data_IF_897142693397
#
_entry.id   IF_897142693397
#
_cell.length_a   1.000
_cell.length_b   1.000
_cell.length_c   1.000
_cell.angle_alpha   90.00
_cell.angle_beta   90.00
_cell.angle_gamma   90.00
#
_symmetry.space_group_name_H-M   'P 1'
#
loop_
_entity.id
_entity.type
_entity.pdbx_description
1 polymer ?
#
# COMPACT_ATOMS: atom_id res chain seq x y z
N UNK A 1 -34.66 -24.32 -36.06
CA UNK A 1 -35.89 -23.55 -35.01
C UNK A 1 -34.82 -22.44 -34.08
N UNK A 2 -35.19 -20.86 -34.37
CA UNK A 2 -34.91 -19.82 -34.16
C UNK A 2 -35.37 -19.38 -33.20
N UNK A 3 -35.01 -19.30 -31.38
CA UNK A 3 -35.59 -19.10 -30.73
C UNK A 3 -35.33 -16.96 -30.06
N UNK A 4 -36.05 -16.54 -30.67
CA UNK A 4 -36.71 -15.31 -29.83
C UNK A 4 -35.70 -14.58 -28.60
N UNK A 5 -34.77 -14.68 -29.44
CA UNK A 5 -34.73 -12.78 -28.64
C UNK A 5 -33.99 -11.41 -29.17
N UNK A 6 -34.45 -10.91 -29.52
CA UNK A 6 -33.49 -9.47 -30.15
C UNK A 6 -32.89 -8.90 -29.23
N UNK A 7 -31.40 -8.76 -30.17
CA UNK A 7 -30.07 -8.51 -29.46
C UNK A 7 -30.46 -7.26 -28.62
N UNK A 8 -30.33 -7.04 -27.59
CA UNK A 8 -30.37 -5.40 -27.17
C UNK A 8 -29.15 -4.32 -27.63
N UNK A 9 -29.45 -3.28 -27.62
CA UNK A 9 -28.23 -2.43 -28.06
C UNK A 9 -27.13 -3.07 -27.93
N UNK A 10 -27.19 -3.15 -26.39
CA UNK A 10 -25.14 -3.14 -25.86
C UNK A 10 -24.70 -4.32 -26.87
N UNK A 11 -25.94 -5.53 -26.95
CA UNK A 11 -25.14 -6.73 -27.84
C UNK A 11 -24.63 -6.60 -29.63
N UNK A 12 -25.39 -5.53 -30.11
CA UNK A 12 -25.64 -4.75 -31.17
C UNK A 12 -24.05 -3.98 -31.30
N UNK A 13 -23.90 -3.46 -30.35
CA UNK A 13 -22.92 -1.97 -30.38
C UNK A 13 -21.07 -2.85 -29.98
N UNK A 14 -21.45 -4.31 -28.79
CA UNK A 14 -20.72 -5.52 -29.11
C UNK A 14 -20.41 -6.02 -30.33
N UNK A 15 -21.33 -6.37 -31.34
CA UNK A 15 -21.23 -7.37 -32.27
C UNK A 15 -20.43 -5.88 -33.56
N UNK A 16 -20.96 -4.62 -33.21
CA UNK A 16 -20.37 -3.93 -34.46
C UNK A 16 -18.96 -4.06 -34.58
N UNK A 17 -18.36 -4.26 -32.98
CA UNK A 17 -16.95 -4.20 -33.07
C UNK A 17 -16.22 -5.16 -33.81
N UNK A 18 -17.03 -6.24 -33.88
CA UNK A 18 -16.63 -8.00 -34.78
C UNK A 18 -16.87 -7.98 -36.10
N UNK A 19 -17.70 -6.52 -37.40
CA UNK A 19 -17.39 -6.65 -38.12
C UNK A 19 -16.34 -6.74 -38.75
N UNK A 20 -15.27 -6.63 -38.28
CA UNK A 20 -14.09 -6.79 -39.04
C UNK A 20 -13.07 -8.20 -38.51
N UNK A 21 -13.65 -8.92 -37.66
CA UNK A 21 -12.60 -10.72 -37.26
C UNK A 21 -14.38 -11.48 -38.06
N UNK A 22 -13.32 -12.39 -38.73
CA UNK A 22 -14.60 -13.57 -39.10
C UNK A 22 -15.01 -14.29 -37.48
N UNK A 23 -16.00 -14.79 -37.73
CA UNK A 23 -16.68 -15.13 -36.52
C UNK A 23 -16.53 -16.55 -36.22
N UNK A 24 -15.89 -17.35 -37.19
CA UNK A 24 -15.26 -18.45 -37.08
C UNK A 24 -13.92 -19.19 -35.87
N UNK A 25 -13.92 -18.47 -35.11
CA UNK A 25 -12.99 -18.76 -33.97
C UNK A 25 -13.66 -18.23 -32.16
N UNK A 26 -14.83 -17.54 -32.44
CA UNK A 26 -15.47 -17.32 -31.05
C UNK A 26 -15.50 -18.53 -29.83
N UNK A 27 -15.08 -18.95 -28.77
CA UNK A 27 -15.83 -19.74 -28.11
C UNK A 27 -16.69 -19.23 -26.95
N UNK A 28 -17.16 -19.85 -26.17
CA UNK A 28 -18.11 -19.21 -24.89
C UNK A 28 -17.97 -20.64 -23.86
N UNK A 29 -17.42 -19.81 -22.76
CA UNK A 29 -17.39 -20.74 -21.49
C UNK A 29 -17.97 -20.40 -20.01
N UNK A 30 -18.70 -20.83 -19.88
CA UNK A 30 -19.93 -20.08 -18.91
C UNK A 30 -20.27 -19.06 -19.37
N UNK A 31 -20.07 -17.72 -18.68
CA UNK A 31 -20.70 -16.57 -18.97
C UNK A 31 -19.65 -15.72 -19.51
N UNK A 32 -18.73 -16.38 -20.66
CA UNK A 32 -17.65 -15.61 -21.15
C UNK A 32 -17.27 -15.94 -22.11
N UNK A 33 -17.25 -15.05 -23.91
CA UNK A 33 -17.05 -15.40 -24.71
C UNK A 33 -15.68 -14.74 -25.26
N UNK A 34 -14.71 -15.76 -25.80
CA UNK A 34 -13.11 -15.32 -26.23
C UNK A 34 -12.99 -15.92 -27.36
N UNK A 35 -11.62 -15.45 -28.25
CA UNK A 35 -11.04 -15.67 -28.80
C UNK A 35 -10.44 -16.65 -29.26
N UNK A 36 -10.44 -17.88 -29.65
CA UNK A 36 -9.64 -18.82 -29.37
C UNK A 36 -8.66 -19.10 -30.73
N UNK A 37 -7.44 -18.39 -30.76
CA UNK A 37 -6.67 -18.30 -31.56
C UNK A 37 -5.90 -19.38 -31.93
N UNK A 38 -5.54 -19.61 -33.42
CA UNK A 38 -4.90 -21.03 -34.17
C UNK A 38 -3.65 -21.20 -33.55
N UNK A 39 -2.89 -22.44 -33.43
CA UNK A 39 -1.65 -22.42 -33.56
C UNK A 39 -0.29 -21.56 -34.36
N UNK A 40 -0.86 -21.37 -35.16
CA UNK A 40 -0.22 -19.89 -36.29
C UNK A 40 -0.34 -18.95 -36.35
N UNK A 41 -1.20 -18.14 -35.17
CA UNK A 41 -1.86 -16.88 -35.19
C UNK A 41 -0.84 -15.92 -34.61
N UNK A 42 0.51 -16.10 -34.37
CA UNK A 42 1.87 -15.42 -34.14
C UNK A 42 1.33 -15.11 -32.68
N UNK A 43 0.16 -15.21 -31.56
CA UNK A 43 -0.13 -15.27 -30.74
C UNK A 43 0.50 -15.47 -28.88
N UNK A 44 1.29 -16.31 -29.78
CA UNK A 44 2.37 -16.95 -28.47
C UNK A 44 3.64 -16.14 -28.57
N UNK A 45 4.10 -15.64 -29.79
CA UNK A 45 5.22 -14.71 -30.44
C UNK A 45 4.52 -13.07 -30.22
N UNK A 46 3.52 -12.43 -29.67
CA UNK A 46 2.88 -11.45 -29.39
C UNK A 46 2.51 -11.45 -28.09
N UNK A 47 2.41 -12.35 -27.11
CA UNK A 47 2.63 -12.64 -26.01
C UNK A 47 3.94 -12.78 -25.43
N UNK A 48 4.48 -13.46 -26.20
CA UNK A 48 6.23 -13.52 -25.67
C UNK A 48 7.00 -11.99 -25.73
N UNK A 49 6.88 -11.82 -26.66
CA UNK A 49 6.79 -10.09 -26.80
C UNK A 49 6.55 -9.33 -25.89
N UNK A 50 5.53 -9.75 -25.16
CA UNK A 50 5.23 -8.49 -24.40
C UNK A 50 5.63 -8.99 -22.67
N UNK A 51 5.51 -10.41 -22.69
CA UNK A 51 6.38 -11.10 -21.66
C UNK A 51 7.74 -10.82 -21.66
N UNK A 52 8.63 -10.55 -22.67
CA UNK A 52 9.87 -9.81 -22.78
C UNK A 52 9.71 -8.41 -22.15
N UNK A 53 9.03 -7.84 -22.33
CA UNK A 53 8.89 -6.40 -21.24
C UNK A 53 9.50 -6.52 -19.84
N UNK A 54 10.64 -6.90 -19.77
CA UNK A 54 10.76 -6.37 -18.30
C UNK A 54 10.20 -4.99 -18.32
N UNK A 55 9.45 -4.53 -17.39
CA UNK A 55 8.60 -3.36 -17.62
C UNK A 55 6.98 -3.43 -16.14
N UNK A 56 6.35 -4.59 -16.19
CA UNK A 56 5.27 -4.76 -15.15
C UNK A 56 5.55 -4.42 -13.89
N UNK A 57 6.09 -5.39 -13.06
CA UNK A 57 6.70 -5.53 -11.40
C UNK A 57 7.81 -4.29 -11.39
N UNK A 58 8.96 -4.30 -12.84
CA UNK A 58 9.61 -2.94 -12.49
C UNK A 58 8.79 -1.63 -12.14
N UNK A 59 7.88 -1.46 -12.68
CA UNK A 59 6.96 0.08 -12.48
C UNK A 59 6.79 0.00 -11.28
N UNK A 60 6.04 -1.11 -10.67
CA UNK A 60 5.10 -1.09 -9.11
C UNK A 60 6.55 -0.87 -8.59
N UNK A 61 7.60 -2.09 -8.59
CA UNK A 61 8.70 -2.22 -8.02
C UNK A 61 8.97 -0.42 -7.57
N UNK A 62 9.92 0.27 -8.71
CA UNK A 62 10.23 1.36 -8.48
C UNK A 62 9.43 2.56 -7.88
N UNK A 63 8.17 2.63 -8.06
CA UNK A 63 6.84 3.65 -7.67
C UNK A 63 7.19 3.48 -5.71
N UNK A 64 7.12 2.03 -5.87
CA UNK A 64 6.97 1.92 -3.87
C UNK A 64 7.91 2.26 -3.98
N UNK A 65 9.41 1.98 -4.11
CA UNK A 65 10.89 2.35 -3.53
C UNK A 65 10.94 3.64 -3.70
N UNK A 66 10.55 4.28 -4.69
CA UNK A 66 10.19 5.94 -4.70
C UNK A 66 9.29 6.65 -4.04
N UNK A 67 7.97 6.05 -3.33
CA UNK A 67 7.23 6.41 -2.43
C UNK A 67 8.09 6.03 -1.05
N UNK A 68 8.39 5.10 -0.50
CA UNK A 68 9.32 4.81 0.72
C UNK A 68 10.80 5.89 0.62
N UNK A 69 11.26 5.86 -0.14
CA UNK A 69 12.58 6.84 0.07
C UNK A 69 12.77 8.28 0.04
N UNK A 70 11.57 9.04 -0.68
CA UNK A 70 11.30 10.40 -1.18
C UNK A 70 10.10 10.67 0.17
N UNK A 71 9.53 9.95 0.85
CA UNK A 71 7.74 10.11 1.46
C UNK A 71 8.26 9.84 2.73
N UNK A 72 7.54 8.15 2.37
CA UNK A 72 7.40 7.41 3.93
C UNK A 72 8.47 7.16 5.15
N UNK A 73 9.71 6.94 4.61
CA UNK A 73 11.00 6.78 5.43
C UNK A 73 11.23 8.13 6.28
N UNK A 74 11.55 9.19 5.42
CA UNK A 74 11.69 10.75 5.87
C UNK A 74 10.84 10.85 6.92
N UNK A 75 9.58 10.99 6.83
CA UNK A 75 8.40 11.41 7.44
C UNK A 75 8.35 10.73 9.03
N UNK A 76 8.33 9.53 8.72
CA UNK A 76 8.85 8.21 9.64
C UNK A 76 9.93 8.17 10.86
N UNK A 77 11.01 9.15 9.90
CA UNK A 77 11.89 9.34 11.03
C UNK A 77 11.42 10.54 11.67
N UNK A 78 11.51 11.72 10.76
CA UNK A 78 10.77 13.08 11.30
C UNK A 78 9.80 12.73 12.44
N UNK A 79 8.90 12.04 12.67
CA UNK A 79 7.84 11.76 13.52
C UNK A 79 8.52 11.41 14.67
N UNK A 80 9.22 10.13 14.53
CA UNK A 80 9.94 9.60 15.92
C UNK A 80 10.78 10.23 16.33
N UNK A 81 11.76 11.51 15.93
CA UNK A 81 12.38 12.54 16.38
C UNK A 81 11.56 13.24 17.11
N UNK A 82 10.28 13.95 16.97
CA UNK A 82 9.50 14.55 16.97
C UNK A 82 8.37 14.05 18.56
N UNK A 83 8.61 12.87 18.46
CA UNK A 83 8.08 12.07 19.55
C UNK A 83 8.93 12.16 20.73
N UNK A 84 10.13 11.79 20.03
CA UNK A 84 11.39 11.67 21.30
C UNK A 84 11.62 13.19 21.70
N UNK A 85 11.70 14.36 21.39
CA UNK A 85 11.47 15.73 21.96
C UNK A 85 10.02 15.92 22.51
N UNK A 86 8.75 15.94 22.52
CA UNK A 86 7.67 15.27 22.92
C UNK A 86 8.00 14.59 24.10
N UNK A 87 8.22 13.46 24.41
CA UNK A 87 8.46 12.68 25.73
C UNK A 87 9.74 13.65 26.72
N UNK A 88 10.46 13.77 25.74
CA UNK A 88 11.15 14.49 27.11
C UNK A 88 10.77 15.98 27.41
N UNK A 89 10.02 16.63 26.86
CA UNK A 89 9.43 17.90 27.42
C UNK A 89 8.37 16.97 28.41
N UNK A 90 7.64 15.83 28.10
CA UNK A 90 6.94 15.39 29.54
C UNK A 90 7.35 15.41 30.07
N UNK A 91 8.71 14.25 30.29
CA UNK A 91 9.20 14.21 31.38
C UNK A 91 10.09 15.01 32.31
N UNK A 92 9.80 16.45 31.96
CA UNK A 92 10.70 17.84 32.39
C UNK A 92 9.30 17.92 33.07
N UNK A 93 8.17 18.26 32.22
CA UNK A 93 7.23 18.74 33.24
C UNK A 93 6.08 17.61 33.73
N UNK A 94 6.50 16.55 34.22
CA UNK A 94 5.50 15.64 34.84
C UNK A 94 6.47 15.63 36.03
N UNK A 95 7.65 16.46 36.98
CA UNK A 95 7.81 16.42 37.95
C UNK A 95 7.06 17.17 38.75
N UNK A 96 6.02 18.08 38.26
CA UNK A 96 5.17 18.93 38.50
C UNK A 96 3.39 18.07 38.89
N UNK A 97 2.95 17.25 38.01
CA UNK A 97 2.03 16.63 38.06
C UNK A 97 2.12 14.96 37.56
N UNK A 98 2.81 14.29 38.49
CA UNK A 98 2.94 13.12 38.19
C UNK A 98 1.77 11.94 37.67
N UNK A 99 0.82 11.98 38.60
CA UNK A 99 -0.47 11.12 37.92
C UNK A 99 -1.20 11.16 36.94
N UNK A 100 -1.30 12.63 35.98
CA UNK A 100 -1.70 12.35 35.05
C UNK A 100 -0.68 12.26 33.54
N UNK A 101 0.46 12.41 33.93
CA UNK A 101 1.53 12.08 33.04
C UNK A 101 2.30 10.62 32.87
N UNK A 102 2.24 9.96 34.17
CA UNK A 102 2.51 8.30 34.08
C UNK A 102 2.11 7.54 32.99
N UNK A 103 0.39 7.19 32.90
CA UNK A 103 0.26 6.54 31.74
C UNK A 103 -0.48 7.04 30.56
N UNK A 104 0.19 8.87 30.43
CA UNK A 104 0.34 8.96 28.96
C UNK A 104 1.88 8.60 28.43
N UNK A 105 2.82 9.14 29.56
CA UNK A 105 4.27 8.83 29.35
C UNK A 105 4.22 7.18 28.62
N UNK A 106 3.94 5.98 29.08
CA UNK A 106 3.59 4.52 28.53
C UNK A 106 3.12 4.32 27.06
N UNK A 107 2.18 5.61 26.95
CA UNK A 107 1.38 5.27 25.58
C UNK A 107 2.26 5.94 24.40
N UNK A 108 3.20 7.37 25.01
CA UNK A 108 4.40 7.89 24.08
C UNK A 108 5.22 6.81 23.84
N UNK A 109 5.70 6.15 24.97
CA UNK A 109 7.03 4.80 25.02
C UNK A 109 6.12 3.92 23.76
N UNK A 110 5.22 3.63 23.91
CA UNK A 110 4.71 2.45 22.88
C UNK A 110 4.57 3.09 21.78
N UNK A 111 3.99 3.95 21.24
CA UNK A 111 4.03 4.67 19.80
C UNK A 111 5.45 4.36 19.42
N UNK A 112 6.41 5.55 20.29
CA UNK A 112 8.15 5.64 19.91
C UNK A 112 8.32 4.18 19.39
N UNK A 113 7.88 3.34 20.25
CA UNK A 113 8.94 1.62 19.65
C UNK A 113 8.15 0.89 18.53
N UNK A 114 6.25 0.87 18.49
CA UNK A 114 6.22 1.00 17.30
C UNK A 114 6.73 2.17 16.08
N UNK A 115 6.64 3.17 15.76
CA UNK A 115 7.50 3.84 14.71
C UNK A 115 8.60 3.71 14.48
N UNK A 116 9.39 3.25 15.48
CA UNK A 116 11.61 3.04 15.98
C UNK A 116 11.10 1.53 14.47
N UNK A 117 9.96 0.50 15.01
CA UNK A 117 10.08 -0.94 14.27
C UNK A 117 9.83 -1.05 13.31
N UNK A 118 8.71 0.09 12.84
CA UNK A 118 7.88 0.19 11.22
C UNK A 118 9.13 0.86 10.58
N UNK A 119 9.71 2.08 10.98
CA UNK A 119 11.06 2.54 10.21
C UNK A 119 12.29 2.10 10.01
N UNK A 120 12.95 0.90 11.28
CA UNK A 120 14.21 0.34 11.14
C UNK A 120 13.93 -0.96 10.53
N UNK A 121 12.80 -1.85 10.27
CA UNK A 121 12.53 -3.23 9.93
C UNK A 121 11.84 -2.98 9.11
N UNK A 122 10.24 -2.59 8.92
CA UNK A 122 9.13 -2.74 7.88
C UNK A 122 9.70 -1.95 6.33
N UNK A 123 9.99 -0.54 6.73
CA UNK A 123 10.35 0.35 5.50
C UNK A 123 11.58 -0.02 5.01
N UNK A 124 12.68 -0.51 5.82
CA UNK A 124 14.08 -0.95 5.32
C UNK A 124 13.88 -2.04 4.52
N UNK A 125 13.46 -3.41 5.36
CA UNK A 125 13.81 -4.54 4.27
C UNK A 125 12.40 -4.49 3.13
N UNK A 126 11.61 -3.80 3.49
CA UNK A 126 10.40 -3.78 1.96
C UNK A 126 11.22 -2.68 0.82
N UNK A 127 12.58 -1.79 1.10
CA UNK A 127 12.91 -1.15 0.59
C UNK A 127 14.34 -2.22 -0.40
N UNK A 128 14.73 -3.14 0.71
CA UNK A 128 16.03 -3.94 0.14
C UNK A 128 15.12 -5.19 -0.70
N UNK A 129 14.13 -5.64 -0.64
CA UNK A 129 13.40 -6.64 -1.09
C UNK A 129 12.84 -6.17 -2.20
N UNK A 130 12.72 -5.02 -2.85
CA UNK A 130 12.38 -4.45 -3.79
C UNK A 130 13.58 -3.64 -4.70
N UNK A 131 14.54 -3.21 -3.91
CA UNK A 131 15.77 -3.23 -4.69
C UNK A 131 15.99 -4.06 -6.24
N UNK A 132 16.44 -3.95 -7.23
CA UNK A 132 16.47 -4.87 -8.42
C UNK A 132 17.81 -5.42 -8.28
N UNK A 133 17.31 -6.49 -7.55
CA UNK A 133 18.88 -7.54 -7.02
C UNK A 133 19.79 -7.58 -8.57
N UNK A 134 20.84 -6.18 -8.80
CA UNK A 134 22.04 -5.98 -9.40
C UNK A 134 22.56 -7.55 -9.70
N UNK A 135 22.28 -9.04 -10.01
CA UNK A 135 22.83 -9.91 -9.65
C UNK A 135 21.73 -10.80 -10.08
N UNK A 136 21.49 -11.71 -11.55
CA UNK A 136 20.96 -12.36 -11.90
C UNK A 136 21.39 -13.61 -11.10
N UNK A 137 20.30 -14.06 -9.78
CA UNK A 137 19.85 -15.00 -9.42
C UNK A 137 19.31 -15.96 -9.90
N UNK A 138 19.74 -16.96 -10.22
CA UNK A 138 19.38 -18.58 -11.07
C UNK A 138 17.95 -18.97 -10.27
N UNK A 139 18.22 -18.09 -9.09
CA UNK A 139 16.90 -18.96 -7.99
C UNK A 139 15.44 -17.85 -8.51
N UNK A 140 15.44 -16.76 -9.24
CA UNK A 140 14.26 -15.97 -9.49
C UNK A 140 12.98 -16.73 -9.68
N UNK A 141 13.43 -17.87 -9.85
CA UNK A 141 11.62 -18.51 -10.02
C UNK A 141 11.30 -19.02 -8.26
N UNK A 142 12.17 -18.75 -7.43
CA UNK A 142 11.14 -19.27 -6.25
C UNK A 142 10.99 -17.76 -5.42
N UNK A 143 11.33 -16.56 -6.08
CA UNK A 143 10.93 -15.07 -5.67
C UNK A 143 9.36 -15.10 -6.22
N UNK A 144 9.02 -15.96 -7.32
CA UNK A 144 7.61 -15.93 -8.02
C UNK A 144 6.73 -16.28 -7.08
N UNK A 145 6.83 -17.26 -6.35
CA UNK A 145 5.56 -17.30 -5.31
C UNK A 145 5.38 -17.12 -3.69
N UNK A 146 6.52 -16.49 -3.76
CA UNK A 146 7.00 -15.71 -2.61
C UNK A 146 5.98 -14.33 -2.99
N UNK A 147 6.20 -13.86 -3.84
CA UNK A 147 5.29 -12.31 -3.88
C UNK A 147 4.05 -11.85 -3.57
N UNK A 148 2.93 -12.46 -3.81
CA UNK A 148 2.11 -11.69 -3.64
C UNK A 148 1.42 -12.28 -1.99
N UNK A 149 1.64 -13.24 -1.65
CA UNK A 149 1.05 -12.97 -0.37
C UNK A 149 2.21 -12.62 0.88
N UNK A 150 3.57 -12.27 0.55
CA UNK A 150 4.08 -11.37 0.89
C UNK A 150 3.70 -9.87 0.95
N UNK A 151 3.45 -9.70 -0.34
CA UNK A 151 3.32 -8.08 -0.73
C UNK A 151 1.67 -8.01 0.16
N UNK A 152 1.28 -8.70 0.57
CA UNK A 152 -0.58 -8.80 1.03
C UNK A 152 0.08 -8.70 2.60
N UNK A 153 0.83 -9.53 3.31
CA UNK A 153 1.15 -9.03 4.93
C UNK A 153 1.71 -8.31 5.06
N UNK A 154 2.61 -7.64 3.88
CA UNK A 154 3.31 -5.84 4.22
C UNK A 154 2.56 -4.94 4.19
N UNK A 155 1.40 -5.12 2.95
CA UNK A 155 0.47 -4.38 3.13
C UNK A 155 -1.08 -4.33 4.66
N UNK A 156 -1.00 -5.40 5.07
CA UNK A 156 -1.77 -5.45 6.21
C UNK A 156 -0.90 -4.38 7.35
N UNK A 157 0.28 -4.87 7.83
CA UNK A 157 1.26 -4.34 8.59
C UNK A 157 0.79 -2.73 8.48
N UNK A 158 1.34 -2.41 7.28
CA UNK A 158 1.05 -0.48 6.52
C UNK A 158 0.02 0.03 7.11
N UNK A 159 -1.25 -0.77 7.25
CA UNK A 159 -2.80 -0.76 7.53
C UNK A 159 -2.78 -0.58 8.91
N UNK A 160 -1.81 -1.95 9.76
CA UNK A 160 -2.03 -1.95 11.20
C UNK A 160 -1.34 -0.24 11.77
N UNK A 161 -0.08 -0.12 11.22
CA UNK A 161 0.59 0.58 11.39
C UNK A 161 -0.21 2.51 11.24
N UNK A 162 -0.89 2.30 10.31
CA UNK A 162 -1.52 3.52 9.99
C UNK A 162 -2.97 3.51 10.89
N UNK A 163 -3.53 2.65 11.84
CA UNK A 163 -4.46 2.75 12.73
C UNK A 163 -3.57 3.09 14.27
N UNK A 164 -2.61 2.38 14.37
CA UNK A 164 -1.93 3.18 15.58
C UNK A 164 -2.09 4.38 15.74
N UNK A 165 -1.12 4.69 14.34
CA UNK A 165 -1.04 6.53 14.46
C UNK A 165 -2.66 7.17 14.44
N UNK A 166 -3.61 6.62 13.92
CA UNK A 166 -4.80 7.26 14.18
C UNK A 166 -5.30 7.20 15.95
N UNK A 167 -4.92 5.68 16.66
CA UNK A 167 -5.30 5.78 17.93
C UNK A 167 -4.43 6.53 18.47
N UNK A 168 -3.24 7.13 18.26
CA UNK A 168 -2.10 7.74 18.89
C UNK A 168 -2.99 9.68 18.54
N UNK A 169 -3.18 9.86 17.48
CA UNK A 169 -3.50 10.92 17.01
C UNK A 169 -4.96 10.81 18.12
N UNK A 170 -5.83 10.11 18.09
CA UNK A 170 -7.31 10.62 19.54
C UNK A 170 -6.65 10.43 20.93
N UNK A 171 -5.47 9.89 21.22
CA UNK A 171 -4.90 10.19 22.31
C UNK A 171 -4.70 11.19 22.96
N UNK A 172 -3.64 12.12 21.86
CA UNK A 172 -3.41 12.96 21.93
C UNK A 172 -4.59 14.59 22.30
N UNK A 173 -5.72 14.13 21.49
CA UNK A 173 -6.73 14.96 21.42
C UNK A 173 -7.40 14.99 22.60
N UNK A 174 -7.99 13.53 23.31
CA UNK A 174 -8.34 13.23 24.55
C UNK A 174 -7.61 14.21 25.88
N UNK A 175 -6.42 14.14 25.39
CA UNK A 175 -5.52 14.87 26.44
C UNK A 175 -5.34 16.33 26.26
N UNK A 176 -5.56 16.99 25.28
CA UNK A 176 -5.70 18.47 25.02
C UNK A 176 -7.01 19.03 25.18
N UNK A 177 -7.79 17.85 25.58
CA UNK A 177 -9.12 18.26 25.52
C UNK A 177 -9.28 18.35 27.64
N UNK A 178 -8.96 17.25 28.18
CA UNK A 178 -8.89 16.94 29.63
C UNK A 178 -7.85 18.22 30.18
N UNK A 179 -6.88 18.56 29.71
CA UNK A 179 -6.26 19.63 29.95
C UNK A 179 -6.64 21.30 29.90
N UNK A 180 -7.72 21.29 29.19
CA UNK A 180 -8.35 22.49 28.65
C UNK A 180 -8.96 23.11 30.46
N UNK A 181 -8.87 21.87 31.62
CA UNK A 181 -9.32 22.24 32.99
C UNK A 181 -8.16 22.79 33.69
N UNK A 182 -6.66 23.00 32.90
CA UNK A 182 -5.50 22.99 33.62
C UNK A 182 -4.77 24.02 33.13
N UNK A 183 -4.20 25.04 33.91
CA UNK A 183 -3.46 26.05 32.89
C UNK A 183 -1.87 25.49 32.20
N UNK A 184 -1.73 24.69 31.30
CA UNK A 184 -0.82 24.17 30.70
C UNK A 184 -0.42 25.30 29.32
N UNK A 185 0.71 25.31 29.57
CA UNK A 185 1.68 26.10 28.83
C UNK A 185 1.21 26.00 27.73
N UNK A 186 1.00 27.44 27.01
CA UNK A 186 -0.08 27.85 25.67
C UNK A 186 1.19 27.49 24.36
N UNK A 187 2.34 27.18 25.03
CA UNK A 187 3.72 26.16 24.12
C UNK A 187 2.89 24.53 24.43
N UNK A 188 2.61 24.21 25.29
CA UNK A 188 2.53 22.59 25.76
C UNK A 188 1.14 22.45 24.14
N UNK A 189 0.11 22.91 24.37
CA UNK A 189 -0.87 22.96 23.70
C UNK A 189 -0.32 22.90 21.71
N UNK A 190 0.69 24.05 21.66
CA UNK A 190 0.94 24.41 20.17
C UNK A 190 2.03 23.13 20.11
N UNK A 191 2.54 22.52 20.85
CA UNK A 191 3.51 21.39 20.72
C UNK A 191 2.70 19.83 20.18
N UNK A 192 1.72 19.85 20.90
CA UNK A 192 0.70 18.54 20.97
C UNK A 192 0.18 18.58 19.84
N UNK A 193 -0.58 19.95 19.28
CA UNK A 193 -1.20 20.36 18.10
C UNK A 193 -0.09 19.77 16.92
N UNK A 194 1.08 20.62 16.50
CA UNK A 194 1.81 20.08 16.16
C UNK A 194 2.25 18.72 15.65
N UNK A 195 2.62 18.51 16.52
CA UNK A 195 3.09 16.29 16.91
C UNK A 195 1.58 15.45 16.23
N UNK A 196 0.30 15.96 16.51
CA UNK A 196 -1.03 15.63 15.73
C UNK A 196 -0.87 15.58 14.50
N UNK A 197 -0.38 16.67 14.18
CA UNK A 197 -0.62 17.04 12.63
C UNK A 197 0.57 16.58 11.90
N UNK A 198 1.87 16.26 12.72
CA UNK A 198 2.63 15.67 11.69
C UNK A 198 2.35 13.87 11.60
N UNK A 199 1.90 13.50 12.85
CA UNK A 199 1.50 11.93 12.72
C UNK A 199 0.40 11.59 11.90
N UNK A 200 -1.04 12.49 11.68
CA UNK A 200 -1.83 13.00 10.52
C UNK A 200 -0.71 12.39 9.11
N UNK A 201 0.01 13.13 8.83
CA UNK A 201 0.61 13.76 7.95
C UNK A 201 1.80 12.22 7.41
N UNK A 202 1.92 11.48 7.97
CA UNK A 202 2.70 10.68 8.25
C UNK A 202 2.20 9.33 7.66
N UNK A 203 0.57 8.95 8.45
CA UNK A 203 -0.27 8.28 7.89
C UNK A 203 -0.95 8.35 7.04
N UNK A 204 -1.07 9.52 6.09
CA UNK A 204 -1.51 9.79 4.95
C UNK A 204 -0.63 9.10 3.97
N UNK A 205 0.99 9.20 4.55
CA UNK A 205 2.36 9.24 3.16
C UNK A 205 1.97 7.16 3.50
N UNK A 206 1.85 7.01 4.79
CA UNK A 206 1.45 5.38 4.60
C UNK A 206 0.55 4.79 3.87
N UNK A 207 -0.97 5.40 3.97
CA UNK A 207 -1.54 4.97 3.65
C UNK A 207 -1.50 4.58 2.19
N UNK A 208 -1.10 6.01 1.56
CA UNK A 208 -0.38 6.11 -0.27
C UNK A 208 0.35 4.77 -0.69
N UNK A 209 1.14 4.69 0.40
CA UNK A 209 2.17 3.21 0.18
C UNK A 209 1.10 1.90 0.24
N UNK A 210 0.24 1.91 1.12
CA UNK A 210 -0.61 1.09 1.42
C UNK A 210 -1.39 0.88 -0.05
N UNK A 211 -1.89 2.01 -0.34
CA UNK A 211 -2.79 1.94 -2.06
C UNK A 211 -1.68 1.28 -3.11
N UNK A 212 -0.46 1.83 -3.16
CA UNK A 212 0.30 1.06 -3.96
C UNK A 212 0.67 -0.44 -4.29
N UNK A 213 0.90 -1.07 -2.61
CA UNK A 213 1.17 -2.40 -2.61
C UNK A 213 -0.15 -3.17 -2.87
N UNK A 214 -1.56 -2.32 -2.73
CA UNK A 214 -3.14 -2.83 -3.07
C UNK A 214 -3.11 -2.91 -4.58
N UNK A 215 -2.49 -1.98 -5.35
CA UNK A 215 -2.73 -1.76 -6.69
C UNK A 215 -1.72 -2.76 -7.37
N UNK A 216 -0.56 -3.12 -6.87
CA UNK A 216 0.37 -3.92 -7.18
C UNK A 216 -0.29 -5.27 -7.31
N UNK A 217 -0.99 -6.26 -6.25
CA UNK A 217 -1.89 -6.86 -5.84
C UNK A 217 -2.75 -7.18 -6.95
N UNK A 218 -3.48 -6.33 -6.92
CA UNK A 218 -4.84 -6.58 -7.76
C UNK A 218 -4.26 -6.84 -9.51
N UNK A 219 -3.35 -5.90 -9.48
CA UNK A 219 -2.65 -5.37 -11.09
C UNK A 219 -1.93 -7.06 -11.50
N UNK A 220 -1.61 -7.91 -10.21
CA UNK A 220 -0.70 -9.04 -9.96
C UNK A 220 -1.65 -10.29 -10.31
N UNK A 221 -2.87 -9.79 -9.33
CA UNK A 221 -4.25 -11.07 -10.20
C UNK A 221 -4.91 -10.39 -11.64
N UNK A 222 -4.83 -9.93 -12.06
CA UNK A 222 -5.82 -9.34 -13.35
C UNK A 222 -4.58 -9.92 -14.49
N UNK A 223 -3.22 -9.87 -14.19
CA UNK A 223 -2.17 -10.28 -15.33
C UNK A 223 -2.34 -11.94 -15.41
N UNK A 224 -2.38 -12.07 -14.24
CA UNK A 224 -2.68 -14.07 -14.09
C UNK A 224 -3.73 -14.57 -14.47
N UNK A 225 -4.84 -13.87 -14.36
CA UNK A 225 -6.28 -14.60 -14.80
C UNK A 225 -6.22 -14.12 -16.45
N UNK A 226 -5.70 -13.15 -17.04
CA UNK A 226 -5.18 -13.10 -18.19
C UNK A 226 -4.47 -14.25 -19.21
N UNK A 227 -3.24 -14.30 -18.44
CA UNK A 227 -2.51 -15.46 -18.80
C UNK A 227 -2.78 -16.57 -18.54
N UNK A 228 -3.85 -17.13 -18.06
CA UNK A 228 -4.73 -18.42 -17.77
C UNK A 228 -5.91 -18.37 -19.00
N UNK A 229 -6.23 -17.86 -19.50
CA UNK A 229 -7.47 -17.55 -20.16
C UNK A 229 -7.16 -17.49 -21.97
N UNK A 230 -5.99 -17.49 -22.20
CA UNK A 230 -5.10 -17.63 -22.94
C UNK A 230 -4.43 -19.08 -23.65
#
# INVERSE_FOLDING_TARGET
MFSGLTPTSRQRKFCEGFLFFPIRHLRKYGNFIFRQYGRHAGVKTLLDMQLGIAGYDASHTDAIVRCITDTAAPQVASVMSKVEDFYTRIQAEAGSSPVLFGDFTNIVIHFYREVSIYHNVILRNLKQELQPAGKSNKNAATLSEAGQDHINKVQKVVKEFVLQCKTMVNALEEMAQRDHYSPMDESYLQATMALMGDIRQMARHQQHLSQLLKKWVSDKNLHVLQTYYN
#
